data_IF_410478981769
#
_entry.id   IF_410478981769
#
_cell.length_a   1.000
_cell.length_b   1.000
_cell.length_c   1.000
_cell.angle_alpha   90.00
_cell.angle_beta   90.00
_cell.angle_gamma   90.00
#
_symmetry.space_group_name_H-M   'P 1'
#
loop_
_entity.id
_entity.type
_entity.pdbx_description
1 polymer ?
#
# COMPACT_ATOMS: atom_id res chain seq x y z
N UNK A 1 -26.10 2.37 15.09
CA UNK A 1 -25.82 1.23 14.38
C UNK A 1 -25.81 1.52 12.56
N UNK A 2 -24.55 1.80 12.15
CA UNK A 2 -25.20 2.08 10.37
C UNK A 2 -25.54 0.57 9.82
N UNK A 3 -26.33 0.28 8.95
CA UNK A 3 -26.39 -0.55 8.18
C UNK A 3 -25.94 -0.97 7.37
N UNK A 4 -25.54 -2.06 6.84
CA UNK A 4 -24.56 -2.25 5.77
C UNK A 4 -25.45 -2.53 4.63
N UNK A 5 -25.30 -1.40 3.60
CA UNK A 5 -26.37 -1.01 2.72
C UNK A 5 -25.94 -2.35 1.55
N UNK A 6 -27.42 -2.54 0.89
CA UNK A 6 -27.47 -3.86 -0.05
C UNK A 6 -26.91 -3.03 -1.19
N UNK A 7 -26.14 -4.22 -2.03
CA UNK A 7 -25.96 -4.01 -3.51
C UNK A 7 -26.55 -3.43 -4.27
N UNK A 8 -28.08 -3.37 -3.80
CA UNK A 8 -29.05 -2.47 -4.73
C UNK A 8 -29.41 -1.22 -4.57
N UNK A 9 -28.89 -0.96 -3.23
CA UNK A 9 -29.11 0.53 -2.24
C UNK A 9 -27.83 0.96 -2.83
N UNK A 10 -26.55 0.54 -2.98
CA UNK A 10 -25.52 1.07 -3.37
C UNK A 10 -25.36 1.70 -4.92
N UNK A 11 -26.14 0.90 -6.03
CA UNK A 11 -26.23 0.84 -6.99
C UNK A 11 -27.34 2.02 -7.43
N UNK A 12 -28.57 2.22 -6.85
CA UNK A 12 -29.45 3.31 -6.66
C UNK A 12 -29.45 4.59 -6.21
N UNK A 13 -28.57 4.88 -5.19
CA UNK A 13 -28.01 6.17 -4.79
C UNK A 13 -26.88 6.81 -5.25
N UNK A 14 -26.49 6.32 -6.51
CA UNK A 14 -25.24 7.17 -7.45
C UNK A 14 -24.18 7.40 -6.59
N UNK A 15 -23.32 8.35 -6.51
CA UNK A 15 -22.31 8.81 -5.25
C UNK A 15 -22.76 9.32 -4.32
N UNK A 16 -22.66 8.81 -3.05
CA UNK A 16 -23.05 9.79 -2.09
C UNK A 16 -21.51 10.51 -1.41
N UNK A 17 -21.65 11.72 -0.74
CA UNK A 17 -20.63 12.13 0.44
C UNK A 17 -20.01 10.66 0.63
N UNK A 18 -19.95 9.92 1.34
CA UNK A 18 -19.51 8.82 2.19
C UNK A 18 -18.87 7.52 1.34
N UNK A 19 -19.07 7.71 -0.57
CA UNK A 19 -18.61 7.35 -0.93
C UNK A 19 -17.13 7.34 -1.71
N UNK A 20 -17.60 8.84 -1.83
CA UNK A 20 -16.38 9.97 -2.61
C UNK A 20 -15.34 10.11 -1.36
N UNK A 21 -15.64 10.52 -0.24
CA UNK A 21 -15.12 11.26 0.62
C UNK A 21 -13.70 10.32 1.42
N UNK A 22 -14.09 8.97 1.22
CA UNK A 22 -13.40 8.13 1.88
C UNK A 22 -12.36 7.98 0.56
N UNK A 23 -12.42 7.84 -0.92
CA UNK A 23 -11.43 7.83 -2.08
C UNK A 23 -10.67 8.80 -2.56
N UNK A 24 -11.08 10.15 -1.93
CA UNK A 24 -10.83 11.57 -2.31
C UNK A 24 -10.16 12.36 -1.14
N UNK A 25 -9.37 13.24 -1.22
CA UNK A 25 -8.88 13.96 -0.38
C UNK A 25 -8.68 15.43 -1.07
N UNK A 26 -9.74 16.32 -0.49
CA UNK A 26 -9.32 17.53 -1.20
C UNK A 26 -7.75 18.54 -0.46
N UNK A 27 -6.93 19.07 -1.08
CA UNK A 27 -5.95 19.86 -0.93
C UNK A 27 -6.15 21.49 -0.91
N UNK A 28 -6.78 21.65 -2.25
CA UNK A 28 -6.81 22.92 -2.42
C UNK A 28 -8.44 23.27 -3.05
N UNK A 29 -8.50 24.46 -3.66
CA UNK A 29 -9.97 24.47 -4.03
C UNK A 29 -9.69 23.70 -5.46
N UNK A 30 -8.98 23.92 -5.86
CA UNK A 30 -8.77 23.16 -7.52
C UNK A 30 -8.14 21.87 -7.52
N UNK A 31 -7.47 21.60 -6.32
CA UNK A 31 -6.43 20.27 -6.22
C UNK A 31 -7.33 18.89 -5.61
N UNK A 32 -7.49 17.98 -5.95
CA UNK A 32 -7.86 16.51 -5.36
C UNK A 32 -6.81 15.59 -5.27
N UNK A 33 -6.74 15.09 -4.14
CA UNK A 33 -5.89 13.34 -4.45
C UNK A 33 -6.96 12.47 -4.13
N UNK A 34 -6.59 11.43 -4.70
CA UNK A 34 -6.80 10.44 -4.91
C UNK A 34 -6.15 9.18 -4.06
N UNK A 35 -6.52 8.23 -3.85
CA UNK A 35 -5.95 7.43 -2.97
C UNK A 35 -5.50 6.04 -4.00
N UNK A 36 -4.35 5.74 -3.64
CA UNK A 36 -3.66 4.26 -4.10
C UNK A 36 -4.52 3.08 -3.77
N UNK A 37 -5.52 2.48 -4.83
CA UNK A 37 -5.81 0.84 -4.45
C UNK A 37 -4.71 0.05 -4.14
N UNK A 38 -3.39 0.31 -4.90
CA UNK A 38 -2.55 -1.11 -4.81
C UNK A 38 -1.75 -0.65 -3.47
N UNK A 39 -1.39 0.53 -2.74
CA UNK A 39 -0.86 0.71 -1.57
C UNK A 39 -1.49 -0.14 -0.39
N UNK A 40 -3.32 0.04 -0.18
CA UNK A 40 -4.01 -0.88 0.60
C UNK A 40 -3.54 -2.40 0.37
N UNK A 41 -3.88 -2.69 -1.29
CA UNK A 41 -3.35 -4.03 -1.37
C UNK A 41 -2.77 -4.54 -0.80
N UNK A 42 -1.11 -4.15 -1.01
CA UNK A 42 0.08 -4.39 -0.62
C UNK A 42 0.31 -4.44 0.62
N UNK A 43 -0.50 -3.54 1.57
CA UNK A 43 0.11 -3.76 2.96
C UNK A 43 -1.87 -4.95 3.60
N UNK A 44 -2.84 -4.99 3.34
CA UNK A 44 -3.64 -5.64 3.63
C UNK A 44 -3.38 -7.24 3.42
N UNK A 45 -3.04 -7.47 1.90
CA UNK A 45 -3.04 -9.24 1.71
C UNK A 45 -1.70 -9.40 1.63
N UNK A 46 -0.68 -8.93 1.63
CA UNK A 46 0.79 -8.88 2.02
C UNK A 46 1.03 -8.67 3.01
N UNK A 47 1.30 -7.42 3.57
CA UNK A 47 1.89 -7.47 5.02
C UNK A 47 1.20 -7.56 6.59
N UNK A 48 -0.16 -7.24 6.57
CA UNK A 48 -0.35 -7.65 7.97
C UNK A 48 -1.08 -9.17 8.23
N UNK A 49 -1.43 -9.58 7.07
CA UNK A 49 -1.79 -11.24 6.95
C UNK A 49 -0.43 -12.64 7.27
N UNK A 50 0.86 -12.01 6.80
CA UNK A 50 1.79 -12.19 6.94
C UNK A 50 3.12 -12.27 8.74
N UNK A 51 1.79 -10.61 8.79
CA UNK A 51 2.38 -10.47 10.20
C UNK A 51 2.27 -11.35 11.33
N UNK A 52 0.47 -10.89 10.88
CA UNK A 52 -0.59 -11.69 12.24
C UNK A 52 0.02 -13.51 12.26
N UNK A 53 0.36 -14.10 11.35
CA UNK A 53 0.41 -15.33 11.24
C UNK A 53 1.92 -15.74 11.74
N UNK A 54 2.58 -14.98 11.26
CA UNK A 54 4.10 -14.88 12.19
C UNK A 54 3.87 -15.04 13.56
N UNK A 55 3.35 -13.52 13.62
CA UNK A 55 3.23 -13.64 15.35
C UNK A 55 2.37 -14.58 16.08
N UNK A 56 1.40 -15.19 15.52
CA UNK A 56 1.00 -16.38 16.38
C UNK A 56 1.75 -17.57 16.24
N UNK A 57 1.97 -17.89 15.11
CA UNK A 57 3.26 -18.77 15.53
C UNK A 57 4.30 -18.37 16.46
N UNK A 58 4.91 -17.38 16.74
CA UNK A 58 5.53 -17.00 17.59
C UNK A 58 5.44 -17.33 19.13
N UNK A 59 3.88 -17.06 18.98
CA UNK A 59 3.27 -16.40 20.66
C UNK A 59 3.11 -18.10 20.95
N UNK A 60 2.47 -18.97 20.05
CA UNK A 60 2.07 -20.74 20.28
C UNK A 60 3.42 -21.00 20.38
N UNK A 61 5.14 -20.88 19.71
CA UNK A 61 5.87 -21.17 20.12
C UNK A 61 6.43 -21.48 21.10
N UNK A 62 6.15 -20.02 21.91
CA UNK A 62 6.82 -19.52 23.06
C UNK A 62 5.41 -20.62 24.24
N UNK A 63 4.36 -20.14 23.76
CA UNK A 63 3.74 -21.11 25.38
C UNK A 63 4.14 -22.83 25.21
N UNK A 64 4.35 -23.00 24.10
CA UNK A 64 3.97 -24.50 24.00
C UNK A 64 5.89 -25.16 24.37
N UNK A 65 6.75 -23.94 23.87
CA UNK A 65 8.40 -24.15 24.54
C UNK A 65 8.74 -24.76 23.16
N UNK A 66 7.94 -24.92 22.11
CA UNK A 66 8.56 -25.76 20.53
C UNK A 66 10.25 -25.90 20.60
N UNK A 67 10.57 -26.51 19.00
CA UNK A 67 11.81 -26.21 18.37
C UNK A 67 11.69 -24.95 18.13
N UNK A 68 10.95 -24.03 17.50
CA UNK A 68 11.02 -22.80 17.22
C UNK A 68 11.75 -22.04 18.30
N UNK A 69 11.02 -22.25 19.53
CA UNK A 69 11.42 -21.61 21.13
C UNK A 69 12.69 -21.75 21.28
N UNK A 70 13.32 -22.80 21.17
CA UNK A 70 14.47 -23.75 21.75
C UNK A 70 15.61 -22.78 19.76
N UNK A 71 15.39 -22.68 19.26
CA UNK A 71 16.21 -21.72 18.27
C UNK A 71 16.06 -20.64 18.45
N UNK A 72 15.37 -19.81 18.73
CA UNK A 72 15.17 -18.50 19.10
C UNK A 72 16.18 -18.34 20.56
N UNK A 73 15.93 -19.26 21.42
CA UNK A 73 16.92 -19.11 22.40
C UNK A 73 18.72 -19.77 22.46
N UNK A 74 18.80 -20.63 21.46
CA UNK A 74 19.69 -20.44 20.77
C UNK A 74 20.38 -19.11 19.80
N UNK A 75 19.35 -18.29 19.68
CA UNK A 75 20.12 -17.34 19.18
C UNK A 75 20.34 -16.01 19.99
N UNK A 76 19.66 -15.88 21.18
CA UNK A 76 19.73 -14.85 21.68
C UNK A 76 20.63 -15.37 22.63
N UNK A 77 20.42 -16.40 23.63
CA UNK A 77 21.46 -16.61 24.69
C UNK A 77 21.44 -18.38 24.81
N UNK A 78 22.42 -18.89 23.86
CA UNK A 78 22.81 -20.19 23.78
C UNK A 78 23.54 -20.68 25.60
N UNK A 79 23.56 -19.93 26.44
CA UNK A 79 24.23 -20.15 27.55
C UNK A 79 23.27 -20.74 28.75
N UNK A 80 21.98 -20.05 28.62
CA UNK A 80 21.03 -20.94 29.12
C UNK A 80 20.58 -22.36 29.27
N UNK A 81 21.39 -22.69 28.11
CA UNK A 81 20.86 -24.47 28.14
C UNK A 81 22.31 -24.94 28.25
N UNK A 82 23.60 -24.22 27.78
CA UNK A 82 24.97 -24.74 27.71
C UNK A 82 25.52 -24.63 29.62
N UNK A 83 25.39 -24.18 30.37
CA UNK A 83 26.01 -23.65 31.47
C UNK A 83 25.09 -25.12 32.21
N UNK A 84 24.18 -25.32 32.37
CA UNK A 84 23.93 -26.36 33.12
C UNK A 84 24.49 -27.46 32.74
N UNK A 85 24.23 -28.07 31.15
CA UNK A 85 24.61 -29.28 30.62
C UNK A 85 26.31 -29.45 30.74
N UNK A 86 27.07 -28.32 31.21
CA UNK A 86 28.74 -28.07 31.40
C UNK A 86 28.31 -28.69 32.85
N UNK A 87 27.71 -28.23 33.50
CA UNK A 87 28.36 -28.30 35.18
C UNK A 87 27.45 -29.94 35.40
N UNK A 88 26.71 -30.51 34.47
CA UNK A 88 26.54 -31.92 34.79
C UNK A 88 27.40 -32.55 34.26
N UNK A 89 27.90 -32.43 33.13
CA UNK A 89 29.00 -33.13 32.45
C UNK A 89 30.40 -33.12 33.39
N UNK A 90 30.60 -31.78 34.07
CA UNK A 90 31.76 -31.69 34.61
C UNK A 90 31.31 -32.63 36.15
N UNK A 91 30.29 -32.62 36.93
CA UNK A 91 30.23 -33.78 37.81
C UNK A 91 30.14 -34.90 37.59
N UNK A 92 30.02 -35.43 36.08
CA UNK A 92 30.51 -37.00 35.93
C UNK A 92 31.77 -37.03 35.83
N UNK A 93 32.55 -36.32 35.11
CA UNK A 93 34.16 -36.28 34.94
C UNK A 93 34.81 -36.20 36.71
N UNK A 94 34.44 -35.40 37.82
CA UNK A 94 34.10 -35.15 38.64
C UNK A 94 34.54 -36.76 39.50
N UNK A 95 33.35 -37.73 39.44
CA UNK A 95 33.09 -38.68 39.91
C UNK A 95 33.84 -39.77 39.19
N UNK A 96 34.22 -39.35 38.11
CA UNK A 96 35.28 -40.53 37.30
C UNK A 96 36.68 -40.28 37.68
N UNK A 97 36.88 -39.44 38.34
CA UNK A 97 38.56 -38.81 38.60
C UNK A 97 39.25 -38.20 37.59
N UNK A 98 38.39 -38.10 36.30
CA UNK A 98 38.94 -37.59 35.10
C UNK A 98 38.69 -35.87 34.93
N UNK A 99 38.84 -35.08 35.97
CA UNK A 99 38.95 -33.89 35.77
C UNK A 99 39.74 -32.93 34.97
N UNK A 100 41.17 -33.58 35.13
CA UNK A 100 42.12 -33.50 34.03
C UNK A 100 41.73 -33.12 32.67
N UNK A 101 41.37 -34.04 32.36
CA UNK A 101 40.83 -34.06 30.66
C UNK A 101 39.53 -33.08 30.06
N UNK A 102 39.16 -32.35 31.35
CA UNK A 102 37.78 -31.85 30.73
C UNK A 102 37.58 -30.52 30.86
N UNK A 103 37.62 -29.62 29.08
CA UNK A 103 37.56 -28.80 28.42
C UNK A 103 37.24 -27.82 29.63
N UNK A 104 37.76 -26.67 29.10
CA UNK A 104 37.51 -25.06 29.38
C UNK A 104 35.57 -24.77 28.61
N UNK A 105 35.08 -24.13 29.76
CA UNK A 105 33.60 -23.94 29.33
C UNK A 105 33.78 -23.28 28.09
N UNK A 106 34.64 -22.39 27.82
CA UNK A 106 34.61 -21.71 26.33
C UNK A 106 35.08 -22.70 25.58
N UNK A 107 36.30 -23.49 25.22
CA UNK A 107 36.18 -24.53 24.06
C UNK A 107 34.92 -25.03 24.28
N UNK A 108 34.11 -25.93 25.12
CA UNK A 108 32.89 -26.42 25.30
C UNK A 108 31.96 -25.93 24.44
N UNK A 109 31.68 -24.30 24.98
CA UNK A 109 30.89 -23.74 24.51
C UNK A 109 31.14 -23.19 22.70
N UNK A 110 31.69 -23.22 22.33
CA UNK A 110 32.91 -22.48 21.05
C UNK A 110 32.06 -23.99 20.55
N UNK A 111 32.65 -25.27 21.15
CA UNK A 111 31.99 -26.37 19.81
C UNK A 111 30.50 -26.39 19.72
N UNK A 112 29.90 -26.36 20.54
CA UNK A 112 28.00 -26.68 20.81
C UNK A 112 27.98 -25.49 19.79
N UNK A 113 28.19 -24.44 20.39
CA UNK A 113 27.73 -23.17 19.13
C UNK A 113 27.68 -23.53 17.90
N UNK A 114 29.21 -23.62 17.28
CA UNK A 114 29.14 -24.36 16.33
C UNK A 114 28.46 -25.75 15.75
N UNK A 115 28.25 -26.79 16.56
CA UNK A 115 27.63 -28.08 15.96
C UNK A 115 26.01 -27.46 15.92
N UNK A 116 25.48 -26.58 16.67
CA UNK A 116 24.18 -25.73 16.37
C UNK A 116 24.01 -24.59 16.02
N UNK A 117 24.59 -24.45 15.26
CA UNK A 117 25.09 -23.18 13.76
C UNK A 117 23.73 -22.97 13.56
N UNK A 118 22.68 -23.89 12.87
CA UNK A 118 21.76 -24.73 11.90
C UNK A 118 20.38 -23.98 13.14
N UNK A 119 20.47 -24.41 14.26
CA UNK A 119 19.54 -23.89 14.82
C UNK A 119 19.15 -21.89 14.98
N UNK A 120 20.92 -21.46 15.70
CA UNK A 120 20.97 -20.43 15.32
C UNK A 120 20.45 -19.57 14.27
N UNK A 121 20.64 -20.05 12.93
CA UNK A 121 20.48 -19.33 12.31
C UNK A 121 18.88 -19.15 11.85
N UNK A 122 18.49 -20.67 12.11
CA UNK A 122 16.95 -20.36 12.70
C UNK A 122 16.30 -19.76 13.52
N UNK A 123 16.56 -19.66 14.62
CA UNK A 123 16.09 -18.82 15.56
C UNK A 123 16.32 -17.06 15.16
N UNK A 124 17.45 -17.03 14.94
CA UNK A 124 17.66 -15.40 14.33
C UNK A 124 16.89 -15.28 13.37
N UNK A 125 16.56 -16.05 12.19
CA UNK A 125 15.26 -15.91 11.18
C UNK A 125 14.17 -15.60 12.04
N UNK A 126 13.42 -16.25 12.86
CA UNK A 126 12.25 -16.14 13.31
C UNK A 126 12.02 -15.16 14.35
N UNK A 127 13.25 -14.41 14.70
CA UNK A 127 13.28 -13.26 15.96
C UNK A 127 12.86 -11.98 14.59
N UNK A 128 14.06 -12.12 13.74
CA UNK A 128 14.03 -10.76 12.30
C UNK A 128 13.14 -10.62 11.71
N UNK A 129 12.45 -12.01 11.17
CA UNK A 129 11.14 -12.00 10.20
C UNK A 129 9.85 -10.74 11.02
N UNK A 130 9.90 -11.29 12.32
CA UNK A 130 8.09 -10.23 12.66
C UNK A 130 8.75 -8.71 12.08
N UNK A 131 9.97 -9.05 12.75
CA UNK A 131 10.65 -7.11 12.91
C UNK A 131 10.40 -6.77 11.42
N UNK A 132 10.88 -7.55 10.23
CA UNK A 132 11.30 -7.02 9.26
C UNK A 132 9.22 -7.11 8.51
N UNK A 133 8.41 -7.91 8.82
CA UNK A 133 7.04 -7.85 8.60
C UNK A 133 6.39 -6.55 9.47
N UNK A 134 6.62 -5.95 10.27
CA UNK A 134 6.07 -5.08 11.15
C UNK A 134 6.79 -3.31 10.37
N UNK A 135 8.08 -3.66 9.86
CA UNK A 135 8.67 -2.39 9.27
C UNK A 135 8.11 -2.14 7.82
N UNK A 136 7.76 -3.76 7.03
CA UNK A 136 6.75 -3.32 6.25
C UNK A 136 5.05 -3.04 6.08
N UNK A 137 4.57 -3.62 7.07
CA UNK A 137 3.38 -2.83 7.90
C UNK A 137 3.39 -1.37 8.01
N UNK A 138 4.58 -1.34 8.69
CA UNK A 138 4.34 0.45 8.94
C UNK A 138 4.86 1.45 8.20
N UNK A 139 5.07 1.14 6.72
CA UNK A 139 5.93 1.37 5.63
C UNK A 139 5.35 3.06 5.43
N UNK A 140 5.71 3.54 4.37
CA UNK A 140 5.32 5.06 4.18
C UNK A 140 3.87 4.70 3.13
N UNK A 141 3.14 5.50 3.27
CA UNK A 141 2.09 5.36 2.23
C UNK A 141 2.64 5.83 0.71
N UNK A 142 1.59 5.21 -0.11
CA UNK A 142 2.57 5.42 -1.51
C UNK A 142 1.85 6.58 -2.07
N UNK A 143 1.74 7.53 -3.09
CA UNK A 143 1.66 8.61 -3.41
C UNK A 143 0.28 8.63 -4.34
N UNK A 144 -0.25 9.54 -3.55
CA UNK A 144 -2.04 9.59 -4.16
C UNK A 144 -1.50 10.47 -5.64
N UNK A 145 -2.86 10.31 -6.31
CA UNK A 145 -2.63 10.72 -7.74
C UNK A 145 -3.69 12.19 -7.38
N UNK A 146 -2.52 12.85 -8.42
CA UNK A 146 -3.10 14.30 -8.04
C UNK A 146 -4.01 14.82 -9.38
N UNK A 147 -4.87 15.63 -8.97
CA UNK A 147 -5.98 15.96 -10.22
C UNK A 147 -5.87 17.80 -10.05
N UNK A 148 -5.68 18.65 -10.91
CA UNK A 148 -5.31 19.95 -10.76
C UNK A 148 -6.48 20.69 -11.77
N UNK A 149 -7.42 20.42 -11.41
CA UNK A 149 -8.64 21.48 -12.59
C UNK A 149 -8.79 22.24 -13.16
N UNK A 150 -7.63 23.27 -12.74
CA UNK A 150 -7.75 24.85 -12.95
C UNK A 150 -7.02 24.22 -14.23
N UNK A 151 -5.52 24.30 -14.28
CA UNK A 151 -4.60 23.71 -15.14
C UNK A 151 -5.15 22.32 -15.90
N UNK A 152 -6.24 21.38 -15.83
CA UNK A 152 -6.25 20.00 -16.18
C UNK A 152 -5.72 19.81 -16.73
N UNK A 153 -4.94 19.43 -14.74
CA UNK A 153 -3.79 18.06 -14.95
C UNK A 153 -3.89 16.74 -14.11
N UNK A 154 -3.85 15.77 -14.99
CA UNK A 154 -3.85 14.58 -13.87
C UNK A 154 -2.32 14.35 -13.62
N UNK A 155 -1.90 14.16 -12.50
CA UNK A 155 -0.13 13.66 -12.09
C UNK A 155 -0.14 12.79 -11.13
N UNK A 156 1.43 12.28 -11.21
CA UNK A 156 1.46 11.68 -10.17
C UNK A 156 2.88 11.70 -9.99
N UNK A 157 3.76 11.78 -9.24
CA UNK A 157 5.03 11.21 -8.94
C UNK A 157 5.86 9.91 -8.28
N UNK A 158 6.29 9.06 -8.66
CA UNK A 158 6.65 8.32 -8.51
C UNK A 158 8.22 7.93 -8.52
N UNK A 159 8.81 7.67 -6.90
CA UNK A 159 10.11 7.03 -7.06
C UNK A 159 10.95 9.03 -7.26
N UNK A 160 10.45 10.17 -7.39
CA UNK A 160 11.23 11.23 -8.06
C UNK A 160 10.84 11.26 -9.77
N UNK A 161 9.77 10.60 -10.17
CA UNK A 161 9.76 10.99 -11.81
C UNK A 161 8.13 11.17 -12.15
N UNK A 162 8.39 12.30 -12.68
CA UNK A 162 6.81 12.76 -13.20
C UNK A 162 6.47 12.35 -14.16
N UNK A 163 4.65 11.52 -13.66
CA UNK A 163 4.25 11.33 -14.64
C UNK A 163 2.66 12.06 -14.91
N UNK A 164 2.59 12.46 -15.74
CA UNK A 164 1.53 14.09 -15.95
C UNK A 164 0.80 13.40 -17.39
N UNK A 165 -0.36 14.24 -17.58
CA UNK A 165 -0.80 14.04 -18.90
C UNK A 165 -2.17 15.32 -18.46
N UNK A 166 -2.11 16.44 -19.45
CA UNK A 166 -3.25 17.07 -20.03
C UNK A 166 -4.46 16.73 -20.24
N UNK A 167 -5.77 16.80 -20.07
CA UNK A 167 -6.92 16.94 -20.63
C UNK A 167 -7.48 17.77 -21.60
N UNK A 168 -7.66 17.57 -22.89
CA UNK A 168 -8.55 19.10 -23.50
C UNK A 168 -9.86 20.04 -23.04
N UNK A 169 -10.08 20.75 -23.39
CA UNK A 169 -10.78 21.63 -22.78
C UNK A 169 -12.33 20.88 -23.67
N UNK A 170 -12.01 20.15 -24.54
CA UNK A 170 -13.24 19.93 -25.44
C UNK A 170 -13.66 18.35 -24.83
N UNK A 171 -13.02 17.93 -23.74
CA UNK A 171 -13.18 16.24 -23.34
C UNK A 171 -13.66 16.67 -21.90
N UNK A 172 -13.39 18.32 -21.26
CA UNK A 172 -14.03 18.78 -20.16
C UNK A 172 -15.74 19.55 -20.60
N UNK A 173 -16.03 19.73 -21.63
CA UNK A 173 -17.28 20.43 -21.85
C UNK A 173 -18.12 19.26 -22.43
N UNK A 174 -17.69 18.14 -23.52
CA UNK A 174 -18.04 17.12 -23.67
C UNK A 174 -18.53 15.91 -22.67
N UNK A 175 -17.71 16.30 -21.40
CA UNK A 175 -18.31 15.27 -20.31
C UNK A 175 -17.70 14.02 -20.25
N UNK A 176 -16.15 13.70 -21.21
CA UNK A 176 -15.67 12.87 -21.72
C UNK A 176 -14.06 12.65 -20.81
N UNK A 177 -13.88 13.31 -19.75
CA UNK A 177 -12.48 13.41 -19.72
C UNK A 177 -12.04 11.77 -19.02
N UNK A 178 -12.99 11.38 -18.47
CA UNK A 178 -12.21 9.59 -18.03
C UNK A 178 -12.25 8.70 -19.55
N UNK A 179 -13.29 9.02 -20.14
CA UNK A 179 -12.68 8.45 -21.83
C UNK A 179 -11.15 9.20 -22.43
N UNK A 180 -11.02 9.84 -22.35
CA UNK A 180 -9.79 10.50 -22.53
C UNK A 180 -8.19 10.02 -21.75
N UNK A 181 -9.07 9.69 -20.35
CA UNK A 181 -7.41 9.61 -19.78
C UNK A 181 -7.49 8.05 -19.55
N UNK A 182 -8.43 7.15 -21.01
CA UNK A 182 -7.85 6.03 -20.94
C UNK A 182 -8.24 4.95 -19.76
N UNK A 183 -9.60 5.20 -19.05
CA UNK A 183 -9.49 4.45 -17.72
C UNK A 183 -10.29 3.40 -17.41
N UNK A 184 -9.72 2.54 -17.24
CA UNK A 184 -10.38 0.80 -17.32
C UNK A 184 -10.46 0.52 -15.49
N UNK A 185 -11.35 -0.58 -15.72
CA UNK A 185 -11.46 -1.34 -14.18
C UNK A 185 -10.54 -2.04 -13.82
N UNK A 186 -9.15 -2.17 -12.75
CA UNK A 186 -8.43 -3.33 -12.23
C UNK A 186 -9.24 -3.92 -11.58
N UNK A 187 -9.33 -5.70 -12.10
CA UNK A 187 -9.90 -6.39 -11.73
C UNK A 187 -9.13 -7.12 -10.61
N UNK A 188 -8.88 -7.50 -9.95
CA UNK A 188 -8.29 -8.32 -8.90
C UNK A 188 -8.23 -9.44 -9.04
N UNK A 189 -7.42 -10.13 -8.59
CA UNK A 189 -7.48 -11.54 -8.64
C UNK A 189 -7.93 -12.92 -7.66
N UNK A 190 -7.72 -12.33 -6.33
CA UNK A 190 -8.69 -13.01 -5.06
C UNK A 190 -10.16 -12.47 -4.95
N UNK A 191 -10.50 -11.18 -5.43
CA UNK A 191 -11.39 -10.81 -4.83
C UNK A 191 -12.60 -10.28 -6.25
N UNK A 192 -13.47 -9.82 -5.97
CA UNK A 192 -14.52 -9.86 -6.39
C UNK A 192 -14.90 -8.86 -7.67
N UNK A 193 -14.54 -9.15 -8.54
CA UNK A 193 -14.69 -7.65 -10.12
C UNK A 193 -15.11 -6.54 -9.70
N UNK A 194 -16.00 -5.99 -9.03
CA UNK A 194 -16.88 -5.15 -8.39
C UNK A 194 -15.93 -4.01 -6.98
N UNK A 195 -15.10 -4.70 -6.70
CA UNK A 195 -13.87 -4.78 -5.68
C UNK A 195 -12.57 -3.80 -6.72
N UNK A 196 -12.57 -4.11 -8.12
CA UNK A 196 -11.44 -3.44 -8.24
C UNK A 196 -11.15 -1.70 -8.32
N UNK A 197 -10.33 -1.53 -8.74
CA UNK A 197 -9.54 -0.02 -8.15
C UNK A 197 -9.63 0.69 -9.46
N UNK A 198 -10.24 1.59 -9.93
CA UNK A 198 -9.74 2.43 -11.28
C UNK A 198 -8.78 2.77 -11.45
N UNK A 199 -8.49 2.21 -13.10
CA UNK A 199 -6.83 2.23 -13.44
C UNK A 199 -6.64 3.57 -14.54
N UNK A 200 -5.54 4.05 -14.37
CA UNK A 200 -5.30 5.16 -15.16
C UNK A 200 -3.92 4.83 -15.69
N UNK A 201 -3.98 5.31 -17.64
CA UNK A 201 -2.87 5.15 -18.02
C UNK A 201 -2.28 7.15 -18.11
N UNK A 202 -1.24 6.94 -17.65
CA UNK A 202 -0.20 8.04 -17.21
C UNK A 202 1.04 8.36 -18.33
N UNK A 203 1.40 9.03 -19.36
CA UNK A 203 2.33 9.56 -19.89
C UNK A 203 3.48 10.06 -18.73
N UNK A 204 5.09 9.51 -18.91
CA UNK A 204 5.93 9.98 -18.27
C UNK A 204 6.71 11.31 -19.06
N UNK A 205 6.80 12.45 -17.72
CA UNK A 205 6.73 13.72 -18.54
C UNK A 205 8.33 13.94 -19.28
N UNK A 206 9.26 12.87 -19.33
CA UNK A 206 10.81 12.98 -20.18
C UNK A 206 10.79 12.32 -21.18
N UNK A 207 10.25 11.02 -21.18
CA UNK A 207 10.20 9.53 -21.97
C UNK A 207 9.08 9.04 -22.75
N UNK A 208 9.15 8.41 -23.75
CA UNK A 208 8.13 8.07 -24.44
C UNK A 208 7.25 6.57 -23.45
N UNK A 209 7.09 6.54 -22.33
CA UNK A 209 6.70 5.35 -21.52
C UNK A 209 5.73 6.29 -20.94
N UNK A 210 4.86 4.71 -20.73
CA UNK A 210 3.32 5.05 -20.36
C UNK A 210 3.54 4.33 -19.03
N UNK A 211 2.85 4.63 -18.01
CA UNK A 211 2.73 3.57 -16.64
C UNK A 211 0.88 3.60 -16.08
N UNK A 212 0.57 2.26 -15.72
CA UNK A 212 -0.77 1.79 -15.68
C UNK A 212 -0.87 2.30 -14.70
N UNK A 213 -1.40 2.77 -13.26
CA UNK A 213 -2.11 2.55 -11.48
C UNK A 213 -2.93 2.69 -11.52
N UNK A 214 -3.29 1.55 -10.68
CA UNK A 214 -4.78 1.47 -9.80
C UNK A 214 -4.76 2.37 -8.57
N UNK A 215 -6.45 3.77 -8.58
CA UNK A 215 -6.77 4.14 -7.59
C UNK A 215 -7.97 3.89 -7.36
N UNK A 216 -8.36 4.54 -6.04
CA UNK A 216 -9.44 4.37 -5.31
C UNK A 216 -9.16 3.72 -3.95
N UNK A 217 -10.19 2.73 -3.47
CA UNK A 217 -9.92 2.36 -1.80
C UNK A 217 -9.93 1.04 -2.22
N UNK A 218 -8.81 0.09 -1.29
CA UNK A 218 -8.36 -1.27 -1.66
C UNK A 218 -9.94 -2.39 -0.71
N UNK A 219 -10.38 -1.68 0.27
CA UNK A 219 -11.72 -2.23 0.52
C UNK A 219 -12.80 -1.55 0.86
N UNK A 220 -13.74 -1.41 -0.49
CA UNK A 220 -14.88 -0.38 -0.24
C UNK A 220 -15.74 -0.42 0.69
N UNK A 221 -16.30 0.28 1.06
CA UNK A 221 -17.59 0.64 1.99
C UNK A 221 -18.64 -0.36 0.68
N UNK A 222 -18.93 -0.45 -0.21
CA UNK A 222 -20.06 -0.57 -0.96
C UNK A 222 -19.47 -1.12 -2.18
N UNK A 223 -20.45 -2.50 -2.91
CA UNK A 223 -19.82 -2.68 -4.07
C UNK A 223 -19.81 -1.83 -5.38
N UNK A 224 -18.95 -1.93 -6.02
CA UNK A 224 -18.84 -1.31 -7.31
C UNK A 224 -18.24 0.39 -6.49
N UNK A 225 -18.09 0.66 -5.60
CA UNK A 225 -17.79 2.03 -5.16
C UNK A 225 -16.52 2.48 -5.85
N UNK A 226 -15.69 2.15 -6.21
CA UNK A 226 -14.57 2.28 -7.08
C UNK A 226 -14.78 2.65 -8.72
N UNK A 227 -16.01 1.97 -8.95
CA UNK A 227 -16.44 2.23 -10.29
C UNK A 227 -17.59 4.15 -10.61
N UNK A 228 -18.03 3.78 -9.08
CA UNK A 228 -18.78 5.50 -9.46
C UNK A 228 -17.85 6.45 -8.79
N UNK A 229 -16.39 6.31 -8.66
CA UNK A 229 -15.68 6.94 -8.59
C UNK A 229 -15.10 7.69 -10.02
N UNK A 230 -15.24 6.67 -10.81
CA UNK A 230 -15.67 7.13 -12.23
C UNK A 230 -16.29 8.23 -12.66
N UNK A 231 -17.39 7.64 -12.59
CA UNK A 231 -18.70 9.15 -12.85
C UNK A 231 -18.46 10.28 -12.06
N UNK A 232 -18.28 9.93 -10.41
CA UNK A 232 -18.00 10.91 -9.68
C UNK A 232 -16.86 12.35 -10.86
N UNK A 233 -15.66 11.51 -11.18
CA UNK A 233 -14.39 12.59 -11.81
C UNK A 233 -15.01 12.39 -12.81
N UNK A 234 -15.70 11.91 -13.81
CA UNK A 234 -16.26 12.80 -15.44
C UNK A 234 -17.30 14.37 -14.92
N UNK A 235 -17.94 13.65 -13.71
CA UNK A 235 -19.03 15.06 -14.01
C UNK A 235 -18.45 16.43 -13.13
N UNK A 236 -17.40 15.99 -11.86
CA UNK A 236 -16.19 16.92 -11.13
C UNK A 236 -15.43 17.58 -11.91
N UNK A 237 -14.94 16.70 -12.74
CA UNK A 237 -14.09 17.84 -13.91
C UNK A 237 -15.04 18.24 -14.86
N UNK A 238 -15.70 18.18 -15.62
CA UNK A 238 -16.76 18.37 -16.60
C UNK A 238 -17.53 19.79 -16.13
N UNK A 239 -17.98 19.72 -14.37
CA UNK A 239 -18.53 20.97 -14.12
C UNK A 239 -17.85 22.21 -13.85
N UNK A 240 -18.47 23.66 -14.40
CA UNK A 240 -17.96 24.77 -14.42
C UNK A 240 -18.24 25.62 -12.74
N UNK A 241 -19.14 24.42 -11.84
CA UNK A 241 -19.27 25.01 -10.53
C UNK A 241 -18.92 23.85 -9.72
N UNK A 242 -17.90 23.67 -9.07
CA UNK A 242 -16.73 23.19 -8.27
C UNK A 242 -17.18 23.02 -6.93
N UNK A 243 -18.09 23.88 -6.86
CA UNK A 243 -18.50 24.13 -5.00
C UNK A 243 -19.87 23.11 -5.62
N UNK A 244 -20.57 23.29 -5.66
CA UNK A 244 -21.98 22.05 -5.65
C UNK A 244 -21.15 21.16 -5.10
N UNK A 245 -20.06 20.42 -5.22
CA UNK A 245 -19.30 19.04 -5.15
C UNK A 245 -18.73 19.37 -3.73
N UNK A 246 -18.49 20.25 -2.71
CA UNK A 246 -17.68 20.14 -1.70
C UNK A 246 -18.15 19.41 -0.88
N UNK A 247 -19.56 19.22 -0.71
CA UNK A 247 -20.01 17.78 0.26
C UNK A 247 -19.85 16.63 0.36
N UNK A 248 -19.38 16.40 -1.16
CA UNK A 248 -19.05 14.86 -1.46
C UNK A 248 -17.32 14.83 -1.07
N UNK A 249 -16.54 15.46 -0.61
CA UNK A 249 -15.29 15.30 0.29
C UNK A 249 -15.47 15.54 1.62
N UNK A 250 -16.22 15.47 2.40
CA UNK A 250 -16.84 15.52 4.01
C UNK A 250 -17.18 13.93 4.20
N UNK A 251 -16.49 13.32 5.12
CA UNK A 251 -17.28 12.59 5.67
C UNK A 251 -18.95 12.82 6.12
N UNK A 252 -19.82 12.13 5.89
CA UNK A 252 -21.22 12.19 6.83
C UNK A 252 -21.12 11.11 8.01
N UNK A 253 -20.80 10.00 7.99
CA UNK A 253 -20.57 8.92 8.78
C UNK A 253 -19.42 8.35 9.38
N UNK A 254 -18.86 7.95 10.15
CA UNK A 254 -18.21 6.74 10.05
C UNK A 254 -18.75 5.48 10.56
N UNK A 255 -17.82 4.47 9.86
CA UNK A 255 -18.48 3.24 9.32
C UNK A 255 -17.84 2.22 9.87
N UNK A 256 -17.93 0.82 9.91
CA UNK A 256 -16.99 0.07 10.43
C UNK A 256 -15.86 -0.27 9.09
N UNK A 257 -16.14 -0.05 8.86
CA UNK A 257 -14.84 0.03 7.16
C UNK A 257 -13.61 0.89 7.72
N UNK A 258 -14.02 1.96 8.30
CA UNK A 258 -13.17 3.19 8.74
C UNK A 258 -11.60 2.39 9.36
N UNK A 259 -12.81 1.64 10.74
CA UNK A 259 -11.81 0.68 11.50
C UNK A 259 -10.59 -0.22 10.94
N UNK A 260 -11.31 -0.79 9.88
CA UNK A 260 -10.60 -1.90 9.33
C UNK A 260 -9.58 -1.16 8.13
N UNK A 261 -10.16 0.42 7.41
CA UNK A 261 -9.32 0.88 6.46
C UNK A 261 -7.94 1.17 7.39
N UNK A 262 -8.31 1.75 8.87
CA UNK A 262 -6.86 1.82 9.27
C UNK A 262 -5.58 1.17 9.89
N UNK A 263 -5.69 -0.46 9.64
CA UNK A 263 -4.96 -1.28 9.31
C UNK A 263 -3.94 -1.02 7.82
N UNK A 264 -4.78 -1.01 6.90
CA UNK A 264 -4.06 -0.29 5.70
C UNK A 264 -3.65 0.99 5.63
N UNK A 265 -3.90 1.41 6.12
CA UNK A 265 -3.54 2.95 5.97
C UNK A 265 -2.47 3.25 7.27
N UNK A 266 -1.90 2.22 8.31
CA UNK A 266 -1.43 2.26 9.37
C UNK A 266 0.28 2.64 8.84
N UNK A 267 0.52 3.76 8.84
CA UNK A 267 2.23 3.91 8.61
C UNK A 267 2.72 4.69 9.74
N UNK A 268 4.13 4.63 10.39
CA UNK A 268 4.69 4.79 11.31
C UNK A 268 5.80 6.04 10.43
N UNK A 269 6.20 5.81 9.14
CA UNK A 269 7.09 6.54 8.64
C UNK A 269 6.42 7.94 7.86
N UNK A 270 6.77 8.94 7.69
CA UNK A 270 6.27 10.19 7.06
C UNK A 270 6.62 10.07 5.30
N UNK A 271 5.53 10.49 4.92
CA UNK A 271 5.70 9.88 3.09
C UNK A 271 7.08 10.72 2.92
N UNK A 272 8.25 10.06 2.77
CA UNK A 272 9.36 10.31 2.13
C UNK A 272 9.73 11.10 0.85
N UNK A 273 10.31 11.97 0.49
CA UNK A 273 10.79 12.75 -0.90
C UNK A 273 9.81 12.76 -1.72
N UNK A 274 9.01 13.69 -0.96
CA UNK A 274 7.92 14.82 -1.94
C UNK A 274 8.52 16.18 -1.44
N UNK A 275 9.18 17.27 -3.15
CA UNK A 275 9.03 18.04 -2.67
C UNK A 275 8.56 18.96 -3.71
N UNK A 276 7.23 19.57 -3.19
CA UNK A 276 6.16 20.57 -4.02
C UNK A 276 6.99 21.27 -4.82
N UNK A 277 7.81 22.08 -4.35
CA UNK A 277 8.57 23.40 -5.07
C UNK A 277 8.93 22.29 -6.61
N UNK A 278 9.64 20.78 -6.44
CA UNK A 278 10.38 20.70 -7.19
C UNK A 278 9.63 19.71 -8.02
N UNK A 279 8.78 19.53 -7.57
CA UNK A 279 7.47 18.65 -8.40
C UNK A 279 6.54 20.01 -9.60
N UNK A 280 6.36 21.13 -8.42
CA UNK A 280 5.80 22.28 -9.07
C UNK A 280 6.94 22.94 -10.57
N UNK A 281 7.74 22.81 -10.54
CA UNK A 281 9.07 23.68 -11.43
C UNK A 281 9.29 22.66 -12.36
N UNK A 282 9.30 20.84 -12.29
CA UNK A 282 8.86 20.01 -13.42
C UNK A 282 7.69 20.28 -13.82
N UNK A 283 6.43 20.23 -13.46
CA UNK A 283 5.47 20.55 -14.18
C UNK A 283 5.68 21.83 -14.96
N UNK A 284 6.08 22.90 -14.67
CA UNK A 284 5.95 24.37 -14.93
C UNK A 284 6.91 23.84 -16.35
N UNK A 285 7.88 23.26 -16.51
CA UNK A 285 9.09 22.85 -17.38
C UNK A 285 8.15 21.79 -18.56
N UNK A 286 6.96 21.21 -17.83
CA UNK A 286 6.89 20.53 -18.82
C UNK A 286 5.52 20.87 -19.96
N UNK A 287 4.67 21.61 -18.84
CA UNK A 287 3.72 23.03 -19.61
C UNK A 287 4.30 23.91 -20.68
N UNK A 288 5.44 24.48 -20.57
CA UNK A 288 6.36 25.03 -21.49
C UNK A 288 6.66 24.40 -22.56
N UNK A 289 7.05 23.08 -22.47
CA UNK A 289 7.50 22.05 -23.70
C UNK A 289 6.00 21.76 -24.62
N UNK A 290 5.04 21.63 -23.64
CA UNK A 290 3.49 20.67 -24.18
C UNK A 290 2.92 22.07 -24.22
N UNK A 291 2.90 23.18 -24.98
CA UNK A 291 1.42 24.25 -25.05
C UNK A 291 0.58 23.42 -25.49
N UNK A 292 -1.04 24.24 -25.07
CA UNK A 292 -2.05 23.67 -25.43
C UNK A 292 -2.11 23.98 -26.96
N UNK A 293 -1.98 23.01 -27.70
CA UNK A 293 -2.85 23.06 -28.92
C UNK A 293 -4.30 23.49 -29.26
N UNK A 294 -4.97 24.11 -29.59
CA UNK A 294 -6.24 24.39 -29.77
C UNK A 294 -6.68 24.08 -31.01
N UNK A 295 -5.78 22.94 -31.55
CA UNK A 295 -6.23 22.45 -32.80
C UNK A 295 -6.29 20.63 -32.68
N UNK A 296 -6.59 20.21 -31.95
CA UNK A 296 -6.42 18.30 -31.74
C UNK A 296 -7.49 18.29 -32.14
N UNK A 297 -7.98 17.82 -33.73
CA UNK A 297 -9.16 17.57 -34.26
C UNK A 297 -9.23 15.63 -34.09
N UNK A 298 -10.71 15.56 -33.81
CA UNK A 298 -11.07 14.47 -33.02
C UNK A 298 -11.42 13.58 -34.43
N UNK A 299 -11.36 13.30 -35.93
CA UNK A 299 -11.37 12.67 -36.47
C UNK A 299 -10.63 11.06 -36.43
N UNK A 300 -9.92 11.15 -35.29
CA UNK A 300 -8.93 9.92 -35.00
C UNK A 300 -9.52 9.02 -34.07
N UNK A 301 -10.05 8.96 -33.04
CA UNK A 301 -10.67 8.78 -31.97
C UNK A 301 -11.84 7.68 -32.28
N UNK A 302 -12.84 8.39 -33.57
CA UNK A 302 -13.98 7.86 -33.79
C UNK A 302 -13.39 6.51 -34.69
N UNK A 303 -12.16 6.35 -35.34
CA UNK A 303 -11.60 5.33 -35.90
C UNK A 303 -10.82 4.26 -35.04
N UNK A 304 -10.61 4.09 -33.65
CA UNK A 304 -10.22 3.17 -33.07
C UNK A 304 -11.24 2.33 -32.40
N UNK A 305 -12.93 2.68 -32.23
CA UNK A 305 -13.89 1.69 -31.51
C UNK A 305 -14.39 0.76 -32.81
N UNK A 306 -14.06 1.16 -34.46
CA UNK A 306 -14.33 0.34 -35.40
C UNK A 306 -13.08 -0.41 -35.95
N UNK A 307 -12.49 -1.22 -35.51
CA UNK A 307 -11.51 -2.46 -35.08
C UNK A 307 -10.94 -3.35 -34.11
#
# INVERSE_FOLDING_TARGET
MAKEKTLEECIKDGYTPDTIARNIKRLDDDVIEIRRYNDGNFKADGAWIWFIVVLCLMVTSIITQDRIYRDMQWAISPDIYLKPHYEDLRGVYERQGALDEFRSYEEYRKGMVREHSYARYTGAFFIALPILLFLWVASPKWRPLRIDRRRRLVYFVNFGQLYIDRYPDYARQHHKVMEYLDTDMHQPWIRHPCDGGLRFTLSHAKKPTTRRFSVGIFKPACPFQNHVLKAFLNDYLSTDNPEAYQHYFKKTGRIKTDFINFFYQFTLFPTRGYNEERTERQIQEWLQKNPEDEHFDYGLLDNRDNK
#
